data_IF_978923177059
#
_entry.id   IF_978923177059
#
_cell.length_a   1.000
_cell.length_b   1.000
_cell.length_c   1.000
_cell.angle_alpha   90.00
_cell.angle_beta   90.00
_cell.angle_gamma   90.00
#
_symmetry.space_group_name_H-M   'P 1'
#
loop_
_entity.id
_entity.type
_entity.pdbx_description
1 polymer ?
#
# COMPACT_ATOMS: atom_id res chain seq x y z
N UNK A 1 6.14 -2.00 -5.72
CA UNK A 1 5.73 -1.58 -7.02
C UNK A 1 5.88 -0.20 -7.09
N UNK A 2 5.85 0.74 -7.43
CA UNK A 2 6.04 1.96 -7.10
C UNK A 2 5.33 2.21 -9.04
N UNK A 3 3.99 3.45 -8.98
CA UNK A 3 3.27 3.52 -10.23
C UNK A 3 4.18 4.08 -11.21
N UNK A 4 4.61 3.20 -11.96
CA UNK A 4 5.17 4.17 -13.06
C UNK A 4 4.96 4.88 -14.14
N UNK A 5 3.51 5.20 -13.82
CA UNK A 5 2.62 6.27 -14.31
C UNK A 5 2.68 7.59 -13.62
N UNK A 6 3.46 7.68 -11.84
CA UNK A 6 3.44 8.90 -11.19
C UNK A 6 4.50 9.53 -11.73
N UNK A 7 4.71 10.40 -12.74
CA UNK A 7 5.75 11.05 -13.82
C UNK A 7 5.82 12.66 -13.32
N UNK A 8 7.13 13.36 -13.51
CA UNK A 8 7.61 14.56 -12.68
C UNK A 8 6.31 15.53 -13.39
N UNK A 9 5.31 15.96 -14.17
CA UNK A 9 4.47 16.92 -14.29
C UNK A 9 3.50 15.88 -13.22
N UNK A 10 2.86 14.68 -13.19
CA UNK A 10 1.98 14.47 -11.93
C UNK A 10 2.69 14.90 -10.60
N UNK A 11 3.60 15.18 -10.19
CA UNK A 11 4.47 15.34 -9.08
C UNK A 11 4.47 16.52 -9.00
N UNK A 12 4.16 17.30 -9.98
CA UNK A 12 4.19 19.31 -10.31
C UNK A 12 2.88 19.84 -10.41
N UNK A 13 2.06 19.24 -10.86
CA UNK A 13 0.37 18.95 -10.52
C UNK A 13 0.15 19.09 -9.66
N UNK A 14 0.13 17.95 -8.68
CA UNK A 14 -0.38 18.07 -7.29
C UNK A 14 0.24 18.37 -6.17
N UNK A 15 1.42 18.92 -6.52
CA UNK A 15 1.85 19.55 -5.54
C UNK A 15 1.89 20.60 -5.11
N UNK A 16 1.49 21.22 -6.70
CA UNK A 16 0.65 22.63 -6.78
C UNK A 16 -0.64 23.16 -6.06
N UNK A 17 -1.66 21.96 -6.60
CA UNK A 17 -2.87 21.78 -6.32
C UNK A 17 -3.26 21.71 -4.90
N UNK A 18 -2.28 20.74 -4.36
CA UNK A 18 -2.39 20.81 -2.29
C UNK A 18 -1.71 21.50 -1.85
N UNK A 19 -0.98 22.84 -2.22
CA UNK A 19 -0.01 23.69 -1.90
C UNK A 19 -0.52 24.11 -0.41
N UNK A 20 -2.01 24.27 -0.51
CA UNK A 20 -2.90 24.78 0.66
C UNK A 20 -3.21 24.29 1.39
N UNK A 21 -2.81 22.77 1.51
CA UNK A 21 -3.27 21.61 2.62
C UNK A 21 -2.25 21.55 2.78
N UNK A 22 -2.47 20.64 4.01
CA UNK A 22 -1.22 19.58 4.43
C UNK A 22 -0.99 18.36 4.32
N UNK A 23 -1.03 18.20 2.80
CA UNK A 23 -0.57 16.92 1.88
C UNK A 23 0.97 17.33 0.83
N UNK A 24 1.70 16.22 1.40
CA UNK A 24 2.97 16.24 0.90
C UNK A 24 2.60 15.32 -0.19
N UNK A 25 3.42 15.64 -1.47
CA UNK A 25 2.92 14.42 -2.63
C UNK A 25 4.65 13.79 -2.61
N UNK A 26 5.52 12.77 -3.53
CA UNK A 26 6.17 12.17 -3.09
C UNK A 26 6.28 10.96 -4.51
N UNK A 27 7.25 11.37 -5.09
CA UNK A 27 7.04 9.50 -6.25
C UNK A 27 8.21 8.65 -5.39
N UNK A 28 8.38 8.50 -4.48
CA UNK A 28 8.88 7.14 -3.52
C UNK A 28 8.60 7.45 -2.15
N UNK A 29 8.20 6.24 -1.56
CA UNK A 29 8.51 5.93 0.54
C UNK A 29 9.58 6.53 0.68
N UNK A 30 10.57 6.11 0.22
CA UNK A 30 12.14 7.06 0.65
C UNK A 30 11.93 8.10 0.70
N UNK A 31 11.46 9.44 -0.42
CA UNK A 31 11.60 10.20 -0.48
C UNK A 31 11.04 11.19 0.55
N UNK A 32 9.51 10.40 0.65
CA UNK A 32 8.65 10.95 2.07
C UNK A 32 9.09 10.64 3.16
N UNK A 33 9.52 9.74 3.50
CA UNK A 33 10.24 9.54 4.78
C UNK A 33 11.47 10.58 5.34
N UNK A 34 12.30 10.76 3.98
CA UNK A 34 13.35 11.50 4.57
C UNK A 34 12.94 13.10 4.86
N UNK A 35 11.10 13.95 4.45
CA UNK A 35 10.96 14.77 4.73
C UNK A 35 9.78 14.67 5.88
N UNK A 36 9.74 13.74 6.55
CA UNK A 36 9.37 14.37 8.12
C UNK A 36 10.14 13.89 8.64
N UNK A 37 9.45 14.28 10.11
CA UNK A 37 10.74 14.03 11.22
C UNK A 37 10.16 13.12 12.30
N UNK A 38 8.66 12.74 12.34
CA UNK A 38 8.12 12.38 13.27
C UNK A 38 7.66 10.65 12.67
N UNK A 39 7.64 9.89 13.61
CA UNK A 39 6.52 8.86 13.44
C UNK A 39 5.48 8.51 12.95
N UNK A 40 5.04 7.83 11.67
CA UNK A 40 4.22 7.55 11.14
C UNK A 40 3.02 6.79 11.78
N UNK A 41 2.01 7.38 12.10
CA UNK A 41 0.73 6.73 12.65
C UNK A 41 -0.05 5.82 11.75
N UNK A 42 -0.54 5.82 10.36
CA UNK A 42 -1.18 5.33 9.51
C UNK A 42 0.39 5.19 8.36
N UNK A 43 -0.21 4.09 7.56
CA UNK A 43 0.12 3.45 6.59
C UNK A 43 -0.94 3.42 5.79
N UNK A 44 -1.30 3.51 4.81
CA UNK A 44 -2.76 3.72 3.71
C UNK A 44 -2.03 3.04 2.59
N UNK A 45 -2.26 1.76 2.16
CA UNK A 45 -2.10 1.05 1.13
C UNK A 45 -3.42 0.28 0.14
N UNK A 46 -4.59 1.05 -0.39
CA UNK A 46 -5.37 0.96 -0.66
C UNK A 46 -5.65 0.95 -2.21
N UNK A 47 -6.13 -0.71 -2.38
CA UNK A 47 -5.81 -1.51 -3.97
C UNK A 47 -4.62 -0.73 -4.14
N UNK A 48 -3.14 -2.02 -3.71
CA UNK A 48 -2.26 -1.61 -4.15
C UNK A 48 -1.25 -3.05 -4.38
N UNK A 49 -1.62 -3.71 -3.28
CA UNK A 49 -1.03 -5.20 -2.73
C UNK A 49 -1.20 -5.86 -4.42
N UNK A 50 -2.40 -6.12 -4.48
CA UNK A 50 -2.87 -6.95 -5.53
C UNK A 50 -1.51 -6.56 -7.34
N UNK A 51 -1.12 -5.44 -7.07
CA UNK A 51 -0.15 -4.93 -8.30
C UNK A 51 1.17 -5.08 -8.41
N UNK A 52 1.28 -6.65 -7.10
CA UNK A 52 2.61 -6.64 -6.88
C UNK A 52 3.01 -8.06 -6.70
N UNK A 53 3.77 -8.48 -7.68
CA UNK A 53 4.13 -9.61 -7.80
C UNK A 53 5.12 -10.22 -6.28
N UNK A 54 5.33 -9.78 -5.38
CA UNK A 54 6.16 -10.33 -4.59
C UNK A 54 4.86 -9.73 -3.18
N UNK A 55 4.31 -10.06 -2.63
CA UNK A 55 2.98 -9.39 -1.64
C UNK A 55 3.84 -9.51 -0.21
N UNK A 56 4.46 -10.76 -0.12
CA UNK A 56 5.17 -11.08 1.36
C UNK A 56 6.31 -9.89 1.66
N UNK A 57 7.50 -9.41 -0.03
CA UNK A 57 7.86 -8.32 0.33
C UNK A 57 7.36 -7.13 0.21
N UNK A 58 6.74 -6.54 -0.31
CA UNK A 58 5.90 -5.56 -0.16
C UNK A 58 5.26 -5.08 1.00
N UNK A 59 4.62 -6.28 1.92
CA UNK A 59 4.57 -5.90 3.58
C UNK A 59 5.68 -5.82 4.12
N UNK A 60 6.54 -7.00 3.91
CA UNK A 60 8.11 -7.26 4.96
C UNK A 60 8.67 -5.43 4.41
N UNK A 61 8.90 -4.99 3.23
CA UNK A 61 9.10 -3.39 2.93
C UNK A 61 8.49 -2.06 3.91
N UNK A 62 7.02 -2.36 4.12
CA UNK A 62 5.89 -1.55 4.46
C UNK A 62 6.47 -1.81 6.27
N UNK A 63 6.56 -2.30 7.08
CA UNK A 63 7.08 -3.06 8.13
C UNK A 63 8.45 -2.87 8.83
N UNK A 64 9.57 -2.70 7.29
CA UNK A 64 10.56 -2.26 8.09
C UNK A 64 11.19 -0.57 7.80
N UNK A 65 10.41 -0.29 7.32
CA UNK A 65 10.61 1.26 6.75
C UNK A 65 10.69 2.31 8.55
N UNK A 66 11.92 3.20 8.27
CA UNK A 66 12.48 3.61 9.49
C UNK A 66 11.78 4.29 10.30
N UNK A 67 10.48 4.82 10.12
CA UNK A 67 9.69 5.73 10.75
C UNK A 67 8.05 4.95 10.88
N UNK A 68 8.36 3.30 10.82
CA UNK A 68 7.23 2.52 10.91
C UNK A 68 7.53 2.05 12.48
N UNK A 69 7.08 1.78 13.48
CA UNK A 69 6.74 1.20 14.34
C UNK A 69 5.72 0.75 15.03
N UNK A 70 6.10 0.15 16.09
CA UNK A 70 4.86 -0.91 16.99
C UNK A 70 3.84 0.18 17.23
N UNK A 71 3.47 1.68 16.88
CA UNK A 71 2.13 2.02 17.22
C UNK A 71 1.41 2.18 15.80
N UNK A 72 2.31 2.20 14.77
CA UNK A 72 2.15 2.57 13.11
C UNK A 72 0.45 1.01 12.82
N UNK A 73 -0.11 1.64 12.28
CA UNK A 73 -1.22 1.02 11.88
C UNK A 73 -1.42 0.94 10.02
N UNK A 74 -1.13 -0.43 9.84
CA UNK A 74 -1.73 -0.51 8.24
C UNK A 74 -2.90 -0.65 8.10
N UNK A 75 -3.38 0.05 7.54
CA UNK A 75 -4.62 0.19 6.55
C UNK A 75 -4.54 -0.87 5.00
N UNK A 76 -4.92 -1.89 5.08
CA UNK A 76 -5.32 -2.36 3.65
C UNK A 76 -6.17 -2.52 3.08
N UNK A 77 -6.22 -2.52 1.38
CA UNK A 77 -7.34 -3.15 0.91
C UNK A 77 -7.06 -3.86 -0.45
N UNK A 78 -8.08 -4.56 -0.56
CA UNK A 78 -7.58 -5.42 -1.72
C UNK A 78 -8.25 -6.28 -1.98
N UNK A 79 -8.63 -6.68 -3.55
CA UNK A 79 -9.98 -7.01 -4.17
C UNK A 79 -10.09 -8.55 -4.13
N UNK A 80 -11.66 -8.90 -3.34
CA UNK A 80 -11.86 -10.19 -2.24
C UNK A 80 -11.84 -11.32 -4.31
N UNK A 81 -11.46 -12.48 -3.14
CA UNK A 81 -11.95 -13.64 -3.93
C UNK A 81 -10.71 -14.13 -5.37
N UNK A 82 -10.01 -15.18 -5.06
CA UNK A 82 -9.56 -15.76 -6.29
C UNK A 82 -10.21 -16.53 -7.24
N UNK A 83 -11.42 -17.00 -7.02
CA UNK A 83 -12.03 -17.33 -7.82
C UNK A 83 -13.19 -16.31 -8.53
N UNK A 84 -12.87 -15.05 -8.03
CA UNK A 84 -13.86 -13.98 -9.38
C UNK A 84 -12.51 -13.27 -10.29
N UNK A 85 -11.25 -13.96 -9.60
CA UNK A 85 -10.12 -13.30 -10.75
C UNK A 85 -10.30 -13.40 -12.27
N UNK A 86 -10.23 -12.51 -13.00
CA UNK A 86 -10.60 -12.80 -14.31
C UNK A 86 -9.65 -12.05 -15.52
N UNK A 87 -9.74 -12.34 -16.89
CA UNK A 87 -9.28 -11.39 -17.76
C UNK A 87 -9.16 -10.01 -17.37
N UNK A 88 -10.53 -9.74 -16.47
CA UNK A 88 -10.24 -8.02 -16.32
C UNK A 88 -9.26 -7.70 -15.15
N UNK A 89 -9.18 -8.16 -14.47
CA UNK A 89 -7.78 -7.94 -13.61
C UNK A 89 -6.70 -8.21 -14.40
N UNK A 90 -6.26 -8.93 -15.19
CA UNK A 90 -4.96 -9.07 -15.64
C UNK A 90 -4.90 -7.67 -16.79
N UNK A 91 -6.14 -7.33 -17.43
CA UNK A 91 -5.83 -6.12 -17.95
C UNK A 91 -5.79 -4.59 -17.21
N UNK A 92 -6.28 -4.97 -15.97
CA UNK A 92 -5.54 -3.50 -15.18
C UNK A 92 -4.42 -4.15 -14.11
N UNK A 93 -3.32 -5.40 -14.69
CA UNK A 93 -2.38 -5.40 -13.91
C UNK A 93 -1.95 -6.34 -12.47
N UNK A 94 -3.93 -7.01 -11.85
CA UNK A 94 -3.55 -7.70 -10.98
C UNK A 94 -2.92 -8.67 -10.78
N UNK A 95 -2.07 -9.10 -10.09
CA UNK A 95 -1.54 -10.82 -9.93
C UNK A 95 -2.38 -11.54 -9.43
N UNK A 96 -3.17 -10.79 -8.41
CA UNK A 96 -4.28 -11.92 -7.32
C UNK A 96 -5.22 -11.04 -6.86
N UNK A 97 -6.33 -11.88 -6.07
CA UNK A 97 -7.25 -11.42 -5.38
C UNK A 97 -7.02 -12.18 -4.10
N UNK A 98 -7.39 -11.77 -2.92
CA UNK A 98 -7.46 -12.41 -1.41
C UNK A 98 -8.49 -12.57 -1.26
N UNK A 99 -9.03 -13.50 -0.60
CA UNK A 99 -9.94 -13.86 0.87
C UNK A 99 -8.90 -13.79 2.27
N UNK A 100 -9.85 -13.95 3.30
CA UNK A 100 -9.40 -13.38 4.49
C UNK A 100 -8.36 -14.80 4.74
N UNK A 101 -8.55 -15.97 4.41
CA UNK A 101 -7.44 -16.56 5.00
C UNK A 101 -6.06 -16.39 4.01
N UNK A 102 -5.81 -16.24 3.10
CA UNK A 102 -4.55 -15.79 2.45
C UNK A 102 -3.91 -14.47 2.69
N UNK A 103 -4.63 -13.54 2.91
CA UNK A 103 -4.57 -12.23 3.38
C UNK A 103 -3.93 -12.11 4.63
N UNK A 104 -4.57 -13.33 5.49
CA UNK A 104 -4.44 -13.31 7.65
C UNK A 104 -2.82 -14.17 7.05
N UNK A 105 -2.37 -15.11 5.99
CA UNK A 105 -1.33 -16.19 5.41
C UNK A 105 -0.11 -14.95 5.40
N UNK A 106 -0.79 -14.49 4.83
CA UNK A 106 1.02 -13.36 3.82
C UNK A 106 0.90 -12.48 5.20
N UNK A 107 0.44 -11.54 5.42
CA UNK A 107 0.04 -10.50 6.74
C UNK A 107 0.98 -10.98 8.09
N UNK A 108 0.93 -12.83 8.45
CA UNK A 108 1.50 -12.70 9.85
C UNK A 108 2.67 -13.28 9.32
N UNK A 109 2.84 -13.67 8.06
CA UNK A 109 4.10 -14.30 7.44
C UNK A 109 5.36 -12.91 7.19
N UNK A 110 4.65 -12.10 7.06
CA UNK A 110 5.50 -10.73 7.01
C UNK A 110 5.77 -10.11 8.61
N UNK A 111 5.35 -10.83 9.47
CA UNK A 111 5.42 -10.81 10.80
C UNK A 111 4.28 -9.18 11.54
N UNK A 112 3.57 -9.06 10.95
CA UNK A 112 2.28 -7.95 11.00
C UNK A 112 1.60 -8.39 11.87
N UNK A 113 0.88 -8.13 13.18
CA UNK A 113 0.04 -8.29 14.03
C UNK A 113 -1.64 -7.79 13.07
N UNK A 114 -2.35 -8.69 12.95
CA UNK A 114 -3.87 -8.33 12.60
C UNK A 114 -4.31 -7.90 13.67
N UNK A 115 -5.14 -6.72 13.77
CA UNK A 115 -5.91 -6.06 14.44
C UNK A 115 -7.47 -6.60 13.91
N UNK A 116 -7.70 -6.67 12.92
CA UNK A 116 -9.31 -6.89 12.50
C UNK A 116 -8.92 -7.16 10.79
N UNK A 117 -10.00 -7.73 10.54
CA UNK A 117 -9.88 -8.09 8.93
C UNK A 117 -11.01 -8.48 8.57
N UNK A 118 -11.93 -7.95 7.15
CA UNK A 118 -13.10 -8.70 6.98
C UNK A 118 -13.16 -7.56 6.11
N UNK A 119 -14.44 -8.78 5.66
CA UNK A 119 -14.75 -8.29 3.93
C UNK A 119 -15.60 -6.89 4.14
N UNK A 120 -15.78 -5.41 3.37
CA UNK A 120 -16.49 -4.88 3.58
C UNK A 120 -16.92 -4.56 1.82
N UNK A 121 -18.07 -4.17 1.30
CA UNK A 121 -18.78 -3.83 0.79
C UNK A 121 -20.62 -4.15 0.74
#
# INVERSE_FOLDING_TARGET
CVDTAFTKEHLEFYTKKYSHKNIQVFNSAIAALSAINCEIDYVLALDVMEHVANDLDFLKDISNMEKVTENTKIVLTVPAFQSLFSHHDVLLGHFRRYNNNTLKQVTKEAGLEIISIGYFF
#
